data_IF_904643803948
#
_entry.id   IF_904643803948
#
_cell.length_a   1.000
_cell.length_b   1.000
_cell.length_c   1.000
_cell.angle_alpha   90.00
_cell.angle_beta   90.00
_cell.angle_gamma   90.00
#
_symmetry.space_group_name_H-M   'P 1'
#
loop_
_entity.id
_entity.type
_entity.pdbx_description
1 polymer ?
#
# COMPACT_ATOMS: atom_id res chain seq x y z
N UNK A 1 0.45 -15.16 22.38
CA UNK A 1 0.40 -15.43 21.30
C UNK A 1 0.31 -13.95 20.75
N UNK A 2 0.84 -13.86 19.76
CA UNK A 2 1.83 -13.04 18.74
C UNK A 2 0.58 -12.52 17.84
N UNK A 3 -0.46 -11.89 17.82
CA UNK A 3 -1.66 -11.60 17.44
C UNK A 3 -1.77 -10.38 17.12
N UNK A 4 -0.93 -9.50 17.82
CA UNK A 4 -0.65 -7.81 17.76
C UNK A 4 -0.67 -7.09 16.68
N UNK A 5 0.68 -7.14 15.72
CA UNK A 5 1.10 -6.83 14.51
C UNK A 5 1.33 -8.08 13.78
N UNK A 6 1.61 -7.79 12.58
CA UNK A 6 1.50 -8.85 11.32
C UNK A 6 2.71 -9.58 11.65
N UNK A 7 3.58 -9.35 12.92
CA UNK A 7 4.61 -10.44 13.12
C UNK A 7 3.91 -11.76 13.18
N UNK A 8 4.90 -12.88 12.94
CA UNK A 8 4.51 -14.19 12.75
C UNK A 8 5.30 -15.43 13.54
N UNK A 9 5.18 -16.17 14.41
CA UNK A 9 5.95 -17.15 14.75
C UNK A 9 6.59 -18.21 14.19
N UNK A 10 6.74 -17.65 12.99
CA UNK A 10 7.07 -18.92 11.60
C UNK A 10 8.60 -18.41 11.72
N UNK A 11 9.20 -19.42 11.43
CA UNK A 11 11.00 -19.39 11.26
C UNK A 11 10.61 -19.20 9.32
N UNK A 12 11.20 -18.04 8.81
CA UNK A 12 12.02 -17.99 7.87
C UNK A 12 12.01 -18.86 7.03
N UNK A 13 11.82 -19.14 5.56
CA UNK A 13 11.98 -20.13 4.55
C UNK A 13 13.62 -20.89 4.85
N UNK A 14 14.00 -21.60 4.75
CA UNK A 14 15.47 -22.17 4.67
C UNK A 14 16.27 -20.86 3.57
N UNK A 15 15.25 -20.78 2.14
CA UNK A 15 16.36 -20.13 0.84
C UNK A 15 16.33 -19.05 1.48
N UNK A 16 15.74 -18.06 2.16
CA UNK A 16 16.10 -16.86 2.39
C UNK A 16 16.75 -16.99 3.90
N UNK A 17 17.29 -17.93 4.78
CA UNK A 17 17.71 -17.58 5.97
C UNK A 17 19.29 -18.21 5.37
N UNK A 18 19.16 -19.05 4.52
CA UNK A 18 20.54 -19.18 4.15
C UNK A 18 21.40 -18.13 2.85
N UNK A 19 20.87 -18.01 2.36
CA UNK A 19 20.78 -16.40 1.60
C UNK A 19 21.29 -15.25 2.06
N UNK A 20 20.83 -15.12 3.37
CA UNK A 20 21.17 -13.93 4.26
C UNK A 20 22.30 -14.46 4.82
N UNK A 21 22.30 -15.86 5.27
CA UNK A 21 23.93 -16.31 6.33
C UNK A 21 25.15 -16.36 5.24
N UNK A 22 25.24 -16.49 3.86
CA UNK A 22 25.81 -16.37 2.91
C UNK A 22 26.81 -15.12 2.87
N UNK A 23 25.09 -14.65 2.94
CA UNK A 23 25.83 -12.53 2.51
C UNK A 23 27.12 -12.06 4.01
N UNK A 24 26.60 -12.95 5.02
CA UNK A 24 27.00 -12.40 6.29
C UNK A 24 28.23 -12.98 6.34
N UNK A 25 28.36 -14.01 5.75
CA UNK A 25 30.05 -15.38 5.96
C UNK A 25 31.06 -14.47 5.19
N UNK A 26 30.55 -13.37 4.05
CA UNK A 26 31.37 -13.08 2.95
C UNK A 26 32.01 -12.19 3.98
N UNK A 27 31.84 -11.60 4.91
CA UNK A 27 32.23 -10.99 5.61
C UNK A 27 32.54 -9.13 5.03
N UNK A 28 32.60 -9.00 3.51
CA UNK A 28 32.39 -7.57 3.25
C UNK A 28 31.29 -7.24 2.58
N UNK A 29 31.03 -5.59 3.78
CA UNK A 29 29.99 -5.04 3.07
C UNK A 29 30.14 -3.77 3.00
N UNK A 30 30.49 -3.62 1.53
CA UNK A 30 30.39 -2.31 0.81
C UNK A 30 29.65 -1.68 0.57
N UNK A 31 29.41 -0.29 -0.34
CA UNK A 31 28.41 -0.14 -1.16
C UNK A 31 27.61 -0.63 -1.63
N UNK A 32 26.25 -0.73 -2.01
CA UNK A 32 24.97 -1.27 -2.30
C UNK A 32 25.31 -0.94 -3.82
N UNK A 33 25.02 -1.54 -4.99
CA UNK A 33 25.36 -1.34 -6.24
C UNK A 33 23.67 -1.63 -6.68
N UNK A 34 23.19 -0.39 -7.11
CA UNK A 34 21.57 -0.49 -8.03
C UNK A 34 21.31 -1.69 -8.25
N UNK A 35 21.67 -3.21 -8.07
CA UNK A 35 20.84 -4.86 -8.61
C UNK A 35 19.72 -4.60 -9.22
N UNK A 36 19.48 -5.00 -10.83
CA UNK A 36 18.45 -5.25 -11.07
C UNK A 36 18.20 -6.22 -10.91
N UNK A 37 18.53 -7.40 -10.42
CA UNK A 37 18.04 -8.84 -10.32
C UNK A 37 16.89 -8.67 -9.51
N UNK A 38 16.89 -8.16 -8.40
CA UNK A 38 15.84 -7.86 -7.31
C UNK A 38 15.00 -7.24 -7.32
N UNK A 39 14.44 -6.74 -8.68
CA UNK A 39 13.56 -5.35 -9.19
C UNK A 39 12.84 -6.89 -10.17
N UNK A 40 13.98 -7.13 -11.05
CA UNK A 40 13.07 -8.04 -12.21
C UNK A 40 12.36 -9.35 -11.19
N UNK A 41 13.02 -10.19 -9.96
CA UNK A 41 12.51 -10.60 -9.28
C UNK A 41 10.99 -10.48 -8.80
N UNK A 42 11.07 -9.05 -7.97
CA UNK A 42 9.54 -8.63 -7.76
C UNK A 42 8.48 -8.70 -9.05
N UNK A 43 9.38 -7.76 -10.59
CA UNK A 43 8.27 -7.59 -11.63
C UNK A 43 7.54 -9.04 -11.46
N UNK A 44 8.89 -10.16 -11.72
CA UNK A 44 8.31 -11.70 -12.52
C UNK A 44 7.01 -12.47 -11.35
N UNK A 45 7.15 -11.94 -9.83
CA UNK A 45 6.56 -12.41 -8.72
C UNK A 45 5.04 -11.44 -9.16
N UNK A 46 5.16 -10.42 -8.94
CA UNK A 46 3.93 -9.55 -9.68
C UNK A 46 3.12 -10.31 -10.55
N UNK A 47 3.89 -10.66 -11.53
CA UNK A 47 3.17 -11.08 -13.08
C UNK A 47 2.56 -12.69 -12.63
N UNK A 48 3.36 -13.38 -12.18
CA UNK A 48 2.95 -14.97 -11.53
C UNK A 48 1.97 -14.87 -11.35
N UNK A 49 1.92 -14.15 -9.81
CA UNK A 49 0.61 -14.65 -8.67
C UNK A 49 -0.41 -13.75 -8.62
N UNK A 50 -0.27 -12.32 -9.21
CA UNK A 50 -0.84 -10.74 -9.17
C UNK A 50 -1.73 -10.66 -11.13
N UNK A 51 -1.06 -11.23 -11.97
CA UNK A 51 -1.15 -10.56 -13.46
C UNK A 51 -0.58 -9.38 -13.72
N UNK A 52 0.15 -8.48 -12.78
CA UNK A 52 0.95 -7.32 -12.86
C UNK A 52 1.54 -7.32 -12.68
N UNK A 53 2.35 -6.77 -13.93
CA UNK A 53 4.71 -7.09 -14.55
C UNK A 53 4.68 -5.71 -14.87
N UNK A 54 4.88 -4.60 -13.70
CA UNK A 54 5.82 -3.21 -13.96
C UNK A 54 7.19 -3.69 -14.67
N UNK A 55 7.49 -2.26 -14.59
CA UNK A 55 8.93 -2.24 -15.48
C UNK A 55 9.96 -2.41 -14.30
N UNK A 56 10.84 -2.99 -14.23
CA UNK A 56 12.18 -3.21 -13.04
C UNK A 56 12.48 -1.87 -13.08
N UNK A 57 12.30 -0.96 -13.61
CA UNK A 57 13.11 0.55 -13.62
C UNK A 57 12.08 1.44 -12.52
N UNK A 58 10.88 0.97 -12.47
CA UNK A 58 9.82 1.49 -12.18
C UNK A 58 9.95 0.97 -10.31
N UNK A 59 10.81 0.25 -9.63
CA UNK A 59 10.63 -0.09 -8.58
C UNK A 59 11.62 0.44 -7.84
N UNK A 60 11.47 0.71 -6.98
CA UNK A 60 12.10 1.66 -5.87
C UNK A 60 12.35 0.86 -4.47
N UNK A 61 13.08 0.64 -3.99
CA UNK A 61 13.14 0.39 -2.34
C UNK A 61 13.10 1.72 -1.87
N UNK A 62 12.60 1.12 -0.49
CA UNK A 62 12.34 2.25 0.54
C UNK A 62 12.73 1.16 1.94
N UNK A 63 12.28 2.15 2.97
CA UNK A 63 12.70 1.67 4.10
C UNK A 63 11.11 1.12 5.21
N UNK A 64 10.61 0.54 4.14
CA UNK A 64 9.09 0.22 4.64
C UNK A 64 8.35 0.85 3.96
N UNK A 65 6.80 0.39 3.83
CA UNK A 65 5.96 1.22 3.56
C UNK A 65 5.28 2.29 4.24
N UNK A 66 5.60 2.86 5.34
CA UNK A 66 5.11 3.48 6.16
C UNK A 66 6.00 5.04 5.40
N UNK A 67 7.53 4.69 5.79
CA UNK A 67 8.72 5.53 5.22
C UNK A 67 8.17 5.72 3.58
N UNK A 68 7.80 5.24 2.45
CA UNK A 68 7.01 5.17 1.43
C UNK A 68 6.41 5.98 1.34
N UNK A 69 4.93 6.10 2.20
CA UNK A 69 3.89 7.20 2.57
C UNK A 69 4.28 8.36 2.65
N UNK A 70 5.18 8.58 3.47
CA UNK A 70 6.25 9.78 3.82
C UNK A 70 6.86 10.58 2.49
N UNK A 71 7.14 9.98 1.79
CA UNK A 71 7.91 10.35 0.76
C UNK A 71 7.39 10.46 -0.45
N UNK A 72 6.00 9.98 -0.65
CA UNK A 72 4.79 10.12 -1.57
C UNK A 72 4.50 11.40 -1.45
N UNK A 73 4.32 11.64 0.09
CA UNK A 73 3.37 12.83 0.45
C UNK A 73 4.26 14.93 0.32
N UNK A 74 5.51 14.12 0.47
CA UNK A 74 6.85 15.01 0.01
C UNK A 74 6.97 15.22 -1.05
N UNK A 75 6.93 14.52 -2.22
CA UNK A 75 7.05 14.69 -3.76
C UNK A 75 5.63 14.93 -4.35
N UNK A 76 4.36 14.69 -3.51
CA UNK A 76 3.25 15.11 -4.79
C UNK A 76 2.65 16.09 -3.93
N UNK A 77 2.86 16.53 -2.59
CA UNK A 77 1.84 17.60 -1.90
C UNK A 77 2.64 18.29 -1.49
N UNK A 78 1.87 19.73 -0.74
CA UNK A 78 2.44 20.95 0.04
C UNK A 78 1.89 20.76 1.51
N UNK A 79 2.66 21.11 2.36
CA UNK A 79 1.91 21.34 3.60
C UNK A 79 0.80 22.19 3.91
N UNK A 80 -0.35 21.79 4.91
CA UNK A 80 -1.86 21.57 4.58
C UNK A 80 -2.65 21.49 3.80
N UNK A 81 -1.99 20.44 2.74
CA UNK A 81 -2.55 19.74 1.82
C UNK A 81 -3.60 18.85 2.56
N UNK A 82 -4.59 18.09 1.77
CA UNK A 82 -5.41 17.14 2.45
C UNK A 82 -5.34 15.88 1.78
N UNK A 83 -4.84 14.96 2.96
CA UNK A 83 -4.87 13.43 2.01
C UNK A 83 -6.26 12.63 2.44
N UNK A 84 -6.80 12.48 1.40
CA UNK A 84 -8.14 11.04 1.71
C UNK A 84 -7.82 10.00 2.33
N UNK A 85 -8.35 9.46 3.29
CA UNK A 85 -8.72 8.25 4.16
C UNK A 85 -9.72 7.49 4.16
N UNK A 86 -9.89 6.41 3.83
CA UNK A 86 -11.43 5.32 4.08
C UNK A 86 -11.32 4.98 5.55
N UNK A 87 -11.99 5.08 6.10
CA UNK A 87 -12.24 4.51 7.80
C UNK A 87 -13.33 3.90 7.68
N UNK A 88 -13.03 2.71 8.69
CA UNK A 88 -11.55 2.85 9.55
C UNK A 88 -10.58 2.08 8.82
N UNK A 89 -9.51 2.92 8.77
CA UNK A 89 -8.21 2.74 8.45
C UNK A 89 -6.92 2.68 9.24
N UNK A 90 -5.75 1.95 8.41
CA UNK A 90 -4.30 2.01 9.48
C UNK A 90 -4.11 2.80 10.17
N UNK A 91 -3.78 2.86 11.38
CA UNK A 91 -4.02 4.01 12.14
C UNK A 91 -2.17 4.37 11.94
N UNK A 92 -1.63 4.55 11.20
CA UNK A 92 -0.15 5.29 10.58
C UNK A 92 -0.23 5.62 9.50
N UNK A 93 -1.26 5.12 8.59
CA UNK A 93 -1.62 6.72 8.04
C UNK A 93 -1.68 7.75 9.00
N UNK A 94 -2.46 8.18 9.81
CA UNK A 94 -2.51 9.03 10.31
C UNK A 94 -1.25 10.11 11.01
N UNK A 95 -0.63 9.14 11.67
CA UNK A 95 0.59 8.94 11.87
C UNK A 95 1.49 10.02 10.89
N UNK A 96 1.66 9.13 10.22
CA UNK A 96 2.51 9.82 8.77
C UNK A 96 2.36 11.17 8.33
N UNK A 97 0.84 11.26 7.79
CA UNK A 97 0.21 12.27 7.29
C UNK A 97 0.48 12.98 8.34
N UNK A 98 0.01 13.21 9.90
CA UNK A 98 0.29 14.49 10.29
C UNK A 98 2.00 14.69 10.81
N UNK A 99 2.89 13.90 10.46
CA UNK A 99 4.10 13.93 10.90
C UNK A 99 4.60 14.89 9.77
N UNK A 100 4.12 14.81 8.45
CA UNK A 100 4.35 15.74 7.44
C UNK A 100 3.69 16.96 7.15
N UNK A 101 3.06 17.05 8.24
CA UNK A 101 2.16 18.77 7.63
C UNK A 101 0.90 19.10 7.25
N UNK A 102 0.70 17.58 6.53
CA UNK A 102 -0.82 17.62 6.30
C UNK A 102 -1.37 16.87 6.51
N UNK A 103 -2.62 17.28 5.81
CA UNK A 103 -4.15 17.34 7.08
C UNK A 103 -5.08 16.06 6.47
N UNK A 104 -5.66 15.34 7.37
CA UNK A 104 -6.38 13.86 6.88
C UNK A 104 -7.50 14.10 6.63
N UNK A 105 -8.15 13.83 5.87
CA UNK A 105 -9.96 14.22 5.30
C UNK A 105 -10.12 12.51 5.43
N UNK A 106 -10.88 12.06 6.73
CA UNK A 106 -11.31 10.96 7.13
C UNK A 106 -12.95 10.47 6.34
N UNK A 107 -12.71 9.81 5.52
CA UNK A 107 -14.21 9.71 4.87
C UNK A 107 -14.30 8.02 5.50
N UNK A 108 -15.80 8.06 6.17
CA UNK A 108 -16.22 6.85 6.65
C UNK A 108 -16.31 6.03 5.36
N UNK A 109 -16.41 4.59 5.52
CA UNK A 109 -16.99 3.86 4.94
C UNK A 109 -18.09 3.00 5.44
N UNK A 110 -19.13 2.74 4.20
CA UNK A 110 -20.67 2.26 4.77
C UNK A 110 -20.20 0.57 5.16
N UNK A 111 -20.65 0.59 6.41
CA UNK A 111 -20.39 -1.15 6.82
C UNK A 111 -21.97 -1.93 6.54
N UNK A 112 -21.72 -2.84 5.03
CA UNK A 112 -23.09 -3.57 5.13
C UNK A 112 -22.95 -4.91 5.58
N UNK A 113 -23.52 -5.00 6.81
CA UNK A 113 -23.36 -6.32 7.88
C UNK A 113 -22.08 -7.29 7.84
N UNK A 114 -21.24 -5.85 8.06
CA UNK A 114 -19.38 -6.26 8.19
C UNK A 114 -18.50 -6.22 6.83
N UNK A 115 -19.27 -5.99 5.81
CA UNK A 115 -18.69 -5.79 4.68
C UNK A 115 -18.79 -4.32 4.04
N UNK A 116 -17.19 -3.67 4.47
CA UNK A 116 -17.09 -2.35 4.24
C UNK A 116 -17.48 -1.69 2.65
N UNK A 117 -17.36 -0.74 2.22
CA UNK A 117 -18.28 -0.36 0.92
C UNK A 117 -17.25 1.65 0.66
N UNK A 118 -16.57 1.59 -0.25
CA UNK A 118 -16.51 2.86 -0.24
C UNK A 118 -17.98 4.30 -0.24
N UNK A 119 -17.38 5.08 0.12
CA UNK A 119 -19.07 6.29 0.13
C UNK A 119 -18.69 7.43 -0.89
N UNK A 120 -18.24 7.07 -2.51
CA UNK A 120 -18.04 8.31 -3.36
C UNK A 120 -18.96 9.34 -3.17
N UNK A 121 -20.20 9.24 -3.03
CA UNK A 121 -21.41 10.31 -2.61
C UNK A 121 -20.97 11.16 -1.26
N UNK A 122 -20.66 10.66 -0.68
CA UNK A 122 -20.49 11.39 0.43
C UNK A 122 -18.85 11.69 0.75
N UNK A 123 -18.05 11.17 0.17
CA UNK A 123 -16.47 11.81 -0.19
C UNK A 123 -16.82 13.28 -1.25
N UNK A 124 -17.61 12.82 -2.30
CA UNK A 124 -17.83 13.89 -2.92
C UNK A 124 -17.91 15.65 -2.51
N UNK A 125 -19.08 14.77 -1.53
CA UNK A 125 -19.93 16.12 -0.62
C UNK A 125 -18.99 16.77 0.47
N UNK A 126 -17.95 16.20 0.72
CA UNK A 126 -17.25 16.35 2.05
C UNK A 126 -15.64 16.82 1.87
N UNK A 127 -14.90 16.38 0.65
CA UNK A 127 -13.70 16.37 0.40
C UNK A 127 -13.35 18.03 0.02
N UNK A 128 -11.85 17.86 1.26
CA UNK A 128 -11.55 19.81 0.68
C UNK A 128 -10.97 19.89 -0.87
N UNK A 129 -11.13 20.86 -1.14
CA UNK A 129 -10.69 21.71 -2.43
C UNK A 129 -9.28 21.36 -2.43
N UNK A 130 -8.26 21.37 -1.40
CA UNK A 130 -6.96 21.09 -1.76
C UNK A 130 -6.61 19.76 -1.30
N UNK A 131 -7.40 18.66 -1.53
CA UNK A 131 -7.10 17.39 -1.06
C UNK A 131 -6.47 17.30 -2.70
N UNK A 132 -5.16 16.21 -2.33
CA UNK A 132 -4.30 15.68 -3.80
C UNK A 132 -4.03 14.19 -3.42
N UNK A 133 -4.22 13.59 -2.73
CA UNK A 133 -3.62 11.96 -2.17
C UNK A 133 -4.79 11.11 -2.22
N UNK A 134 -4.99 9.81 -2.20
CA UNK A 134 -6.02 9.45 -1.63
C UNK A 134 -5.03 7.90 -1.50
N UNK A 135 -4.87 7.51 0.23
CA UNK A 135 -4.41 6.44 0.80
C UNK A 135 -5.45 5.22 0.27
N UNK A 136 -5.25 4.62 -0.49
CA UNK A 136 -5.95 3.14 -0.28
C UNK A 136 -5.49 1.77 -0.12
N UNK A 137 -5.74 0.85 0.63
CA UNK A 137 -5.44 -0.34 1.04
C UNK A 137 -5.92 -1.30 0.44
N UNK A 138 -5.14 -2.31 -0.19
CA UNK A 138 -5.88 -3.27 -0.85
C UNK A 138 -5.03 -4.73 -0.49
N UNK A 139 -5.26 -6.10 0.03
CA UNK A 139 -6.38 -5.98 0.77
C UNK A 139 -6.83 -4.80 1.95
N UNK A 140 -7.77 -4.96 2.10
CA UNK A 140 -8.01 -3.89 3.57
C UNK A 140 -7.52 -4.21 4.71
N UNK A 141 -6.67 -2.84 5.67
CA UNK A 141 -6.46 -3.60 7.04
C UNK A 141 -7.24 -2.13 7.42
N UNK A 142 -7.74 -2.43 8.80
CA UNK A 142 -8.61 -3.68 9.39
C UNK A 142 -9.43 -4.03 9.01
N UNK A 143 -9.75 -3.58 8.01
CA UNK A 143 -11.48 -3.97 7.56
C UNK A 143 -11.95 -5.89 7.16
N UNK A 144 -10.49 -6.40 6.54
CA UNK A 144 -9.96 -7.64 6.38
C UNK A 144 -11.08 -8.29 5.22
N UNK A 145 -10.95 -7.30 4.16
CA UNK A 145 -11.76 -7.64 2.58
C UNK A 145 -10.20 -7.45 1.82
N UNK A 146 -10.45 -8.10 0.66
CA UNK A 146 -10.06 -7.87 -1.02
C UNK A 146 -11.61 -6.76 -1.79
N UNK A 147 -10.81 -6.18 -2.95
CA UNK A 147 -11.78 -5.62 -3.30
C UNK A 147 -12.40 -5.81 -4.58
N UNK A 148 -13.02 -5.84 -5.25
CA UNK A 148 -13.85 -6.34 -6.44
C UNK A 148 -13.00 -5.32 -7.61
N UNK A 149 -13.01 -5.36 -8.72
CA UNK A 149 -12.31 -4.83 -9.77
C UNK A 149 -12.63 -3.65 -9.83
N UNK A 150 -14.32 -3.99 -9.96
CA UNK A 150 -15.11 -2.36 -10.06
C UNK A 150 -15.10 -1.30 -9.04
N UNK A 151 -14.99 -1.80 -8.07
CA UNK A 151 -14.69 -0.99 -6.97
C UNK A 151 -13.32 -0.29 -6.83
N UNK A 152 -12.14 -0.89 -7.28
CA UNK A 152 -10.36 -0.49 -7.70
C UNK A 152 -10.90 0.51 -8.93
N UNK A 153 -11.57 0.31 -10.01
CA UNK A 153 -11.98 1.16 -11.11
C UNK A 153 -12.82 2.02 -10.81
N UNK A 154 -13.67 2.06 -9.71
CA UNK A 154 -14.21 3.08 -9.41
C UNK A 154 -13.66 4.33 -9.00
N UNK A 155 -12.58 3.33 -7.86
CA UNK A 155 -12.23 4.80 -6.68
C UNK A 155 -10.49 5.35 -8.14
N UNK A 156 -10.25 4.65 -9.28
CA UNK A 156 -9.57 5.03 -9.88
C UNK A 156 -10.21 6.06 -10.71
N UNK A 157 -10.92 5.60 -11.16
CA UNK A 157 -12.06 6.70 -12.35
C UNK A 157 -12.44 7.75 -10.78
N UNK A 158 -12.70 7.80 -10.09
CA UNK A 158 -13.01 9.17 -9.10
C UNK A 158 -12.15 10.24 -8.81
N UNK A 159 -10.76 9.37 -8.76
CA UNK A 159 -9.55 9.77 -8.58
C UNK A 159 -8.71 11.26 -10.00
N UNK A 160 -9.29 10.13 -10.83
CA UNK A 160 -8.65 10.52 -12.51
C UNK A 160 -9.85 12.32 -12.28
N UNK A 161 -11.14 11.83 -12.32
CA UNK A 161 -11.86 13.02 -12.33
C UNK A 161 -11.62 14.43 -11.45
N UNK A 162 -11.34 14.14 -10.27
CA UNK A 162 -10.85 15.05 -8.89
C UNK A 162 -9.54 15.39 -9.25
N UNK A 163 -8.48 15.07 -10.21
CA UNK A 163 -6.89 15.36 -10.48
C UNK A 163 -6.56 14.66 -8.54
N UNK A 164 -6.63 13.49 -8.35
CA UNK A 164 -6.02 13.51 -7.03
C UNK A 164 -4.73 11.94 -7.31
N UNK A 165 -4.40 11.57 -6.80
CA UNK A 165 -2.91 10.87 -6.84
C UNK A 165 -3.57 9.86 -6.07
N UNK A 166 -3.98 8.58 -6.61
CA UNK A 166 -4.04 6.81 -6.04
C UNK A 166 -3.02 6.55 -5.47
N UNK A 167 -2.66 6.05 -4.23
CA UNK A 167 -1.63 5.64 -3.77
C UNK A 167 -2.39 4.01 -2.69
N UNK A 168 -2.11 3.13 -4.18
CA UNK A 168 -2.04 1.92 -3.22
C UNK A 168 -1.27 1.24 -2.51
N UNK A 169 -1.68 0.83 -1.13
CA UNK A 169 -0.98 0.25 -0.07
C UNK A 169 -1.38 -1.53 -0.13
N UNK A 170 -0.58 -2.02 -0.66
CA UNK A 170 -0.67 -3.81 -1.20
C UNK A 170 0.23 -4.64 -0.18
N UNK A 171 0.56 -4.00 0.87
CA UNK A 171 1.25 -4.96 1.67
C UNK A 171 0.98 -5.97 1.96
N UNK A 172 -0.08 -6.29 1.54
CA UNK A 172 -1.11 -8.21 2.05
C UNK A 172 -1.15 -8.77 1.08
N UNK A 173 -1.01 -8.44 -0.30
CA UNK A 173 -1.73 -8.97 -1.46
C UNK A 173 -1.26 -10.70 -1.32
N UNK A 174 0.06 -10.75 -1.02
CA UNK A 174 0.35 -12.29 -1.24
C UNK A 174 -0.76 -13.15 0.07
N UNK A 175 -1.67 -12.78 0.90
CA UNK A 175 -2.08 -12.91 2.21
C UNK A 175 -3.70 -12.94 1.96
N UNK A 176 -4.53 -13.65 1.09
CA UNK A 176 -5.87 -13.44 0.97
C UNK A 176 -5.79 -15.09 0.49
N UNK A 177 -7.60 -15.15 1.30
CA UNK A 177 -8.11 -16.43 1.94
C UNK A 177 -8.59 -17.23 0.65
N UNK A 178 -8.88 -18.42 0.96
CA UNK A 178 -8.52 -19.01 -0.56
C UNK A 178 -10.75 -18.71 -0.95
N UNK A 179 -10.87 -18.70 -2.40
CA UNK A 179 -12.06 -18.46 -2.78
C UNK A 179 -11.85 -16.75 -3.47
N UNK A 180 -10.88 -15.86 -2.35
CA UNK A 180 -10.71 -14.77 -3.36
C UNK A 180 -9.38 -14.27 -3.91
N UNK A 181 -9.54 -12.89 -4.86
CA UNK A 181 -8.56 -13.02 -5.63
C UNK A 181 -8.20 -11.90 -5.11
N UNK A 182 -7.08 -10.86 -5.03
CA UNK A 182 -6.48 -10.10 -5.36
C UNK A 182 -6.11 -9.43 -6.60
N UNK A 183 -6.54 -7.98 -6.96
CA UNK A 183 -6.41 -7.21 -7.99
C UNK A 183 -5.46 -6.10 -7.75
N UNK A 184 -4.25 -6.19 -8.20
CA UNK A 184 -3.21 -4.85 -8.31
C UNK A 184 -3.99 -3.67 -9.16
N UNK A 185 -4.02 -2.67 -8.34
CA UNK A 185 -4.29 -1.53 -8.86
C UNK A 185 -3.87 -1.05 -9.76
N UNK A 186 -2.32 -1.00 -10.09
CA UNK A 186 -1.64 -0.67 -11.09
C UNK A 186 -2.04 -1.49 -12.91
#
# INVERSE_FOLDING_TARGET
IAMWVADMDFQAPPEVRNALMAEVERSTHGYYTNDITWREAMSNWLDRHHGYKPDPDWITPTSGIVSALGLILQAFTEEGDSVIVFSPAYHAYKKIIDANGRHIHNQPMINEQGRYRMDFDGLKKAMPDNSKVVFFCSPHNPGGRVWEVEEIRQLADFCAENDLILVSDEIHNDLVYSGNTHHATG
#
